data_IF_868184426587
#
_entry.id   IF_868184426587
#
_cell.length_a   1.000
_cell.length_b   1.000
_cell.length_c   1.000
_cell.angle_alpha   90.00
_cell.angle_beta   90.00
_cell.angle_gamma   90.00
#
_symmetry.space_group_name_H-M   'P 1'
#
loop_
_entity.id
_entity.type
_entity.pdbx_description
1 polymer ?
#
# COMPACT_ATOMS: atom_id res chain seq x y z
N UNK A 1 -25.14 6.37 34.99
CA UNK A 1 -24.29 7.40 33.72
C UNK A 1 -23.64 6.46 32.92
N UNK A 2 -22.13 6.45 33.70
CA UNK A 2 -20.91 5.52 33.86
C UNK A 2 -21.15 4.40 32.65
N UNK A 3 -22.59 3.84 32.90
CA UNK A 3 -22.54 2.23 32.49
C UNK A 3 -23.20 2.28 31.33
N UNK A 4 -24.00 3.53 30.38
CA UNK A 4 -24.70 4.02 30.26
C UNK A 4 -24.09 4.48 28.62
N UNK A 5 -22.89 4.90 29.10
CA UNK A 5 -21.52 5.19 27.78
C UNK A 5 -21.14 4.44 27.12
N UNK A 6 -20.94 3.12 27.69
CA UNK A 6 -20.16 1.58 26.88
C UNK A 6 -21.24 1.06 26.23
N UNK A 7 -22.26 0.99 26.26
CA UNK A 7 -23.79 0.57 25.19
C UNK A 7 -23.79 1.90 24.20
N UNK A 8 -23.57 3.11 24.32
CA UNK A 8 -23.67 3.80 23.14
C UNK A 8 -22.63 3.63 22.03
N UNK A 9 -21.05 2.77 22.46
CA UNK A 9 -20.18 3.01 21.98
C UNK A 9 -20.29 1.16 21.15
N UNK A 10 -20.79 0.10 21.59
CA UNK A 10 -21.14 -1.55 20.93
C UNK A 10 -21.45 -1.10 19.84
N UNK A 11 -22.12 -0.36 18.82
CA UNK A 11 -22.12 -0.81 17.38
C UNK A 11 -20.82 -0.71 16.87
N UNK A 12 -20.07 0.65 17.46
CA UNK A 12 -18.31 0.56 16.57
C UNK A 12 -17.74 -0.46 16.95
N UNK A 13 -17.58 -1.18 17.78
CA UNK A 13 -16.92 -2.79 18.05
C UNK A 13 -17.14 -3.64 17.34
N UNK A 14 -18.75 -3.56 17.23
CA UNK A 14 -19.47 -4.63 16.53
C UNK A 14 -19.10 -4.54 14.64
N UNK A 15 -19.04 -3.51 14.01
CA UNK A 15 -19.22 -3.39 12.51
C UNK A 15 -17.66 -2.61 12.60
N UNK A 16 -16.81 -3.21 13.09
CA UNK A 16 -14.90 -3.12 12.56
C UNK A 16 -15.04 -4.14 10.94
N UNK A 17 -14.42 -3.27 10.30
CA UNK A 17 -14.23 -3.83 8.88
C UNK A 17 -12.91 -4.98 9.29
N UNK A 18 -13.18 -5.86 9.01
CA UNK A 18 -12.08 -7.46 8.98
C UNK A 18 -11.28 -7.12 7.95
N UNK A 19 -10.14 -6.43 7.51
CA UNK A 19 -9.10 -6.70 6.45
C UNK A 19 -8.81 -8.16 6.21
N UNK A 20 -9.04 -8.89 5.60
CA UNK A 20 -8.85 -10.23 5.22
C UNK A 20 -7.60 -10.28 3.76
N UNK A 21 -6.65 -10.51 4.50
CA UNK A 21 -5.72 -10.32 3.39
C UNK A 21 -5.50 -11.68 2.57
N UNK A 22 -5.39 -11.43 1.47
CA UNK A 22 -5.12 -12.70 0.69
C UNK A 22 -3.65 -13.26 -0.12
N UNK A 23 -3.00 -13.47 -0.97
CA UNK A 23 -2.22 -13.79 -1.73
C UNK A 23 -1.57 -12.20 -1.44
N UNK A 24 -0.32 -12.29 -1.46
CA UNK A 24 0.73 -11.25 -1.84
C UNK A 24 1.46 -11.86 -3.08
N UNK A 25 1.85 -10.51 -3.32
CA UNK A 25 3.08 -10.60 -5.14
C UNK A 25 4.26 -9.70 -4.45
N UNK A 26 5.64 -10.00 -4.80
CA UNK A 26 6.53 -9.20 -4.35
C UNK A 26 7.15 -8.98 -5.52
N UNK A 27 6.93 -7.22 -5.54
CA UNK A 27 7.74 -6.42 -6.48
C UNK A 27 8.67 -6.41 -6.22
N UNK A 28 9.36 -6.26 -5.18
CA UNK A 28 10.82 -5.88 -5.01
C UNK A 28 11.47 -6.95 -3.72
N UNK A 29 12.38 -7.50 -3.86
CA UNK A 29 13.56 -7.85 -2.11
C UNK A 29 13.88 -7.17 -1.33
N UNK A 30 14.27 -5.52 -1.46
CA UNK A 30 15.02 -4.54 -1.28
C UNK A 30 16.65 -4.91 -1.50
N UNK A 31 17.02 -6.04 -2.35
CA UNK A 31 18.71 -6.09 -2.67
C UNK A 31 18.39 -5.82 -4.03
N UNK A 32 17.42 -6.04 -4.63
CA UNK A 32 17.25 -6.04 -6.33
C UNK A 32 17.52 -4.21 -6.83
N UNK A 33 17.62 -3.26 -5.39
CA UNK A 33 18.14 -1.64 -5.84
C UNK A 33 16.57 -1.41 -6.30
N UNK A 34 15.72 -1.87 -6.05
CA UNK A 34 14.19 -1.45 -6.07
C UNK A 34 13.34 -0.73 -4.98
N UNK A 35 12.91 0.69 -4.79
CA UNK A 35 13.09 1.24 -3.81
C UNK A 35 11.38 2.19 -4.29
N UNK A 36 10.59 3.13 -2.78
CA UNK A 36 9.80 3.71 -2.79
C UNK A 36 8.77 3.19 -3.69
N UNK A 37 7.97 2.24 -3.76
CA UNK A 37 6.65 1.99 -4.58
C UNK A 37 6.00 2.90 -4.55
N UNK A 38 4.86 3.72 -5.80
CA UNK A 38 3.93 3.59 -5.95
C UNK A 38 2.95 2.84 -6.96
N UNK A 39 1.68 2.75 -6.44
CA UNK A 39 0.47 2.19 -7.33
C UNK A 39 -0.65 2.85 -7.08
N UNK A 40 -1.39 2.37 -8.31
CA UNK A 40 -2.33 3.27 -8.51
C UNK A 40 -3.48 1.71 -9.41
N UNK A 41 -4.52 2.35 -9.52
CA UNK A 41 -5.43 1.46 -10.67
C UNK A 41 -5.66 1.91 -11.86
N UNK A 42 -5.40 1.42 -12.83
CA UNK A 42 -6.36 1.72 -14.39
C UNK A 42 -7.79 1.38 -14.47
N UNK A 43 -8.03 2.19 -15.45
CA UNK A 43 -9.28 1.98 -15.97
C UNK A 43 -9.82 0.97 -15.77
N UNK A 44 -9.33 -0.28 -16.04
CA UNK A 44 -9.93 -1.48 -16.34
C UNK A 44 -9.28 -2.16 -14.64
N UNK A 45 -9.16 -1.76 -13.44
CA UNK A 45 -9.12 -2.12 -12.36
C UNK A 45 -7.64 -3.10 -11.94
N UNK A 46 -6.76 -2.92 -12.82
CA UNK A 46 -5.46 -3.22 -13.00
C UNK A 46 -4.64 -2.64 -11.95
N UNK A 47 -3.74 -3.55 -11.04
CA UNK A 47 -2.83 -2.45 -10.64
C UNK A 47 -1.67 -2.09 -11.69
N UNK A 48 -0.66 -0.78 -11.51
CA UNK A 48 -0.32 -0.06 -11.99
C UNK A 48 0.77 0.35 -11.31
N UNK A 49 2.12 -0.18 -10.91
CA UNK A 49 3.14 -0.08 -10.11
C UNK A 49 4.07 0.43 -11.05
N UNK A 50 5.08 1.85 -10.09
CA UNK A 50 5.64 2.36 -10.28
C UNK A 50 7.09 2.54 -8.92
N UNK A 51 8.17 2.09 -9.04
CA UNK A 51 9.23 2.05 -8.29
C UNK A 51 10.44 2.48 -8.86
N UNK A 52 11.47 3.06 -8.04
CA UNK A 52 12.51 3.48 -8.42
C UNK A 52 13.99 2.36 -8.60
N UNK A 53 14.25 2.86 -9.15
CA UNK A 53 15.99 1.69 -9.30
C UNK A 53 16.88 2.94 -8.96
N UNK A 54 17.32 2.39 -7.73
CA UNK A 54 18.32 2.77 -7.11
C UNK A 54 19.67 2.43 -8.14
N UNK A 55 19.69 2.86 -9.01
CA UNK A 55 21.46 2.48 -9.65
C UNK A 55 22.11 3.67 -9.14
N UNK A 56 23.64 2.75 -9.13
CA UNK A 56 24.67 3.74 -8.07
C UNK A 56 25.70 3.35 -9.61
N UNK A 57 25.61 4.72 -10.71
CA UNK A 57 25.44 5.75 -9.77
C UNK A 57 24.11 6.20 -10.41
N UNK A 58 23.28 7.36 -9.66
CA UNK A 58 22.43 8.16 -10.19
C UNK A 58 22.55 8.87 -11.60
N UNK A 59 22.97 8.10 -12.98
CA UNK A 59 22.85 8.80 -14.17
C UNK A 59 21.53 9.46 -14.42
N UNK A 60 21.03 10.84 -14.79
CA UNK A 60 20.47 11.24 -16.01
C UNK A 60 21.18 11.42 -17.08
N UNK A 61 20.85 10.44 -18.12
CA UNK A 61 21.51 10.28 -19.57
C UNK A 61 20.21 11.69 -20.21
N UNK A 62 20.77 12.31 -21.38
CA UNK A 62 20.04 12.85 -21.88
C UNK A 62 21.16 13.04 -23.56
N UNK A 63 20.25 13.05 -24.49
CA UNK A 63 20.95 13.08 -26.00
C UNK A 63 20.27 14.13 -26.58
N UNK A 64 20.58 14.47 -27.84
CA UNK A 64 19.77 15.65 -28.55
C UNK A 64 19.43 14.29 -29.61
#
# INVERSE_FOLDING_TARGET
MKKTLYFLFLPIFCFSQNLTWTNYETISSGTDGFGRPRICLTDNNNPFIIWTKDSSPKTINASK
#
